data_IF_286518447552
#
_entry.id   IF_286518447552
#
_cell.length_a   1.000
_cell.length_b   1.000
_cell.length_c   1.000
_cell.angle_alpha   90.00
_cell.angle_beta   90.00
_cell.angle_gamma   90.00
#
_symmetry.space_group_name_H-M   'P 1'
#
loop_
_entity.id
_entity.type
_entity.pdbx_description
1 polymer ?
#
# COMPACT_ATOMS: atom_id res chain seq x y z
N UNK A 1 17.51 19.57 8.74
CA UNK A 1 17.99 18.38 8.70
C UNK A 1 18.01 17.43 7.74
N UNK A 2 18.56 16.56 7.61
CA UNK A 2 18.69 15.27 6.44
C UNK A 2 19.14 13.75 6.83
N UNK A 3 18.14 12.91 6.92
CA UNK A 3 19.19 11.90 7.56
C UNK A 3 18.34 10.81 6.14
N UNK A 4 19.34 9.88 5.88
CA UNK A 4 19.17 8.64 4.53
C UNK A 4 18.66 7.44 5.59
N UNK A 5 17.74 6.58 5.12
CA UNK A 5 17.34 5.47 5.83
C UNK A 5 17.25 4.34 4.56
N UNK A 6 18.87 3.99 4.79
CA UNK A 6 19.03 2.63 3.93
C UNK A 6 18.02 1.80 3.64
N UNK A 7 16.87 1.12 2.55
CA UNK A 7 16.20 -0.08 2.90
C UNK A 7 17.26 -1.32 2.77
N UNK A 8 16.69 -2.21 3.44
CA UNK A 8 17.24 -3.51 3.39
C UNK A 8 16.46 -4.27 2.61
N UNK A 9 15.18 -4.42 1.94
CA UNK A 9 14.56 -5.14 1.15
C UNK A 9 13.30 -5.41 1.96
N UNK A 10 13.12 -5.37 3.19
CA UNK A 10 11.92 -5.64 3.91
C UNK A 10 11.06 -4.47 4.14
N UNK A 11 10.12 -3.92 2.79
CA UNK A 11 9.92 -2.97 2.55
C UNK A 11 9.21 -2.54 3.51
N UNK A 12 7.63 -3.13 4.26
CA UNK A 12 7.35 -2.65 5.46
C UNK A 12 7.76 -2.24 6.25
N UNK A 13 9.07 -2.75 6.57
CA UNK A 13 9.83 -2.65 7.43
C UNK A 13 10.44 -1.44 7.13
N UNK A 14 10.98 -0.47 6.30
CA UNK A 14 11.47 0.37 5.33
C UNK A 14 10.97 1.06 5.68
N UNK A 15 9.89 1.49 5.09
CA UNK A 15 8.76 2.50 5.26
C UNK A 15 8.60 2.75 6.53
N UNK A 16 8.23 1.87 7.34
CA UNK A 16 7.69 1.89 8.55
C UNK A 16 9.04 2.80 9.45
N UNK A 17 10.16 2.61 9.46
CA UNK A 17 10.89 2.89 9.86
C UNK A 17 11.44 4.79 9.62
N UNK A 18 11.13 4.93 8.04
CA UNK A 18 10.84 6.68 7.50
C UNK A 18 9.93 7.29 7.78
N UNK A 19 8.50 6.52 8.25
CA UNK A 19 7.76 7.15 9.13
C UNK A 19 8.06 7.34 10.25
N UNK A 20 8.59 6.64 11.22
CA UNK A 20 9.21 7.14 12.87
C UNK A 20 10.03 8.00 12.62
N UNK A 21 10.90 8.03 12.07
CA UNK A 21 11.64 9.10 12.12
C UNK A 21 11.26 10.18 12.03
N UNK A 22 10.47 10.53 10.64
CA UNK A 22 9.36 11.69 10.38
C UNK A 22 8.75 11.91 11.63
N UNK A 23 8.03 11.25 12.18
CA UNK A 23 6.97 10.94 13.50
C UNK A 23 8.04 11.73 14.68
N UNK A 24 9.79 11.44 14.88
CA UNK A 24 9.91 11.51 16.06
C UNK A 24 10.58 13.06 16.12
N UNK A 25 11.14 13.06 14.41
CA UNK A 25 11.81 14.75 14.44
C UNK A 25 10.37 15.71 14.53
N UNK A 26 9.24 15.31 14.08
CA UNK A 26 8.12 16.33 14.02
C UNK A 26 7.91 16.59 15.50
N UNK A 27 7.46 15.37 16.46
CA UNK A 27 7.54 15.42 17.75
C UNK A 27 8.54 16.45 18.40
N UNK A 28 9.45 15.95 18.22
CA UNK A 28 10.79 16.73 18.66
C UNK A 28 10.79 18.38 18.48
N UNK A 29 10.37 18.81 17.24
CA UNK A 29 10.74 20.30 16.60
C UNK A 29 10.29 21.10 17.36
N UNK A 30 10.70 21.68 18.18
CA UNK A 30 10.52 23.17 18.43
C UNK A 30 9.94 24.43 17.77
N UNK A 31 10.49 24.44 16.57
CA UNK A 31 10.43 25.37 15.67
C UNK A 31 8.95 25.42 15.45
N UNK A 32 8.45 23.71 14.96
CA UNK A 32 6.59 23.92 14.43
C UNK A 32 6.82 24.69 12.85
N UNK A 33 7.62 25.21 12.46
CA UNK A 33 7.88 26.17 11.09
C UNK A 33 7.55 25.27 9.85
N UNK A 34 8.09 23.77 10.09
CA UNK A 34 8.11 23.05 8.49
C UNK A 34 7.60 21.97 9.19
N UNK A 35 7.21 20.98 8.65
CA UNK A 35 7.22 19.23 8.50
C UNK A 35 7.83 18.45 7.83
N UNK A 36 8.39 17.55 8.72
CA UNK A 36 9.35 16.56 8.19
C UNK A 36 8.55 15.48 6.93
N UNK A 37 9.37 15.69 5.59
CA UNK A 37 9.52 15.13 4.39
C UNK A 37 10.01 13.52 4.24
N UNK A 38 9.51 13.06 3.79
CA UNK A 38 10.13 11.82 2.92
C UNK A 38 10.15 11.52 1.64
N UNK A 39 11.27 11.49 1.09
CA UNK A 39 11.58 11.73 -0.20
C UNK A 39 12.23 10.07 -0.71
N UNK A 40 11.38 9.46 -1.49
CA UNK A 40 12.04 7.65 -1.90
C UNK A 40 13.41 8.04 -3.31
N UNK A 41 14.65 7.94 -2.98
CA UNK A 41 15.61 7.93 -3.55
C UNK A 41 16.20 6.86 -4.52
N UNK A 42 15.62 5.52 -4.52
CA UNK A 42 15.69 4.58 -4.93
C UNK A 42 16.29 3.51 -3.63
N UNK A 43 17.46 3.77 -3.54
CA UNK A 43 18.16 3.22 -2.83
C UNK A 43 17.98 3.16 -1.31
N UNK A 44 17.29 4.64 -0.68
CA UNK A 44 16.93 5.14 0.65
C UNK A 44 16.17 5.38 1.02
N UNK A 45 15.05 5.90 1.73
CA UNK A 45 14.29 7.35 1.90
C UNK A 45 15.02 7.83 2.39
N UNK A 46 15.10 9.28 1.64
CA UNK A 46 15.32 10.75 2.45
C UNK A 46 14.45 11.51 3.54
N UNK A 47 14.61 11.35 4.62
CA UNK A 47 14.00 12.12 5.44
C UNK A 47 14.36 13.45 6.44
N UNK A 48 13.53 14.83 5.39
CA UNK A 48 13.94 16.23 5.99
C UNK A 48 13.34 16.76 6.42
N UNK A 49 13.90 17.53 7.53
CA UNK A 49 13.28 19.04 8.34
C UNK A 49 14.16 19.86 7.63
N UNK A 50 13.16 20.89 6.66
CA UNK A 50 13.92 22.13 6.75
C UNK A 50 13.79 23.00 8.25
N UNK A 51 14.38 24.08 8.31
CA UNK A 51 14.22 24.65 9.28
C UNK A 51 14.05 24.30 11.09
N UNK A 52 14.09 23.04 11.15
CA UNK A 52 13.84 22.86 12.38
C UNK A 52 14.79 23.04 13.28
N UNK A 53 14.33 22.70 14.93
CA UNK A 53 15.11 22.57 16.13
C UNK A 53 14.52 21.62 17.05
N UNK A 54 15.14 20.08 16.32
CA UNK A 54 14.24 19.36 17.30
C UNK A 54 15.39 19.30 18.48
N UNK A 55 14.62 18.81 19.73
CA UNK A 55 14.76 18.93 21.14
C UNK A 55 14.52 17.94 21.57
N UNK A 56 15.71 17.32 22.74
CA UNK A 56 15.04 16.15 23.62
C UNK A 56 14.12 16.73 24.66
N UNK A 57 14.34 17.79 24.71
CA UNK A 57 13.43 18.47 26.37
C UNK A 57 12.43 18.52 25.32
N UNK A 58 12.03 19.09 24.29
CA UNK A 58 10.37 18.96 23.51
C UNK A 58 10.12 17.66 23.65
N UNK A 59 10.74 16.93 23.24
CA UNK A 59 10.66 15.01 22.80
C UNK A 59 9.77 14.77 23.84
N UNK A 60 10.60 15.17 25.17
CA UNK A 60 9.89 13.97 26.12
C UNK A 60 9.00 15.21 27.35
N UNK A 61 8.89 16.69 26.69
CA UNK A 61 7.78 17.23 27.93
C UNK A 61 6.57 17.11 26.75
N UNK A 62 6.61 16.73 25.44
CA UNK A 62 5.34 17.31 24.34
C UNK A 62 4.27 15.89 24.95
N UNK A 63 2.84 16.94 25.12
CA UNK A 63 1.88 15.81 25.82
C UNK A 63 1.93 14.86 24.48
N UNK A 64 1.44 15.44 23.20
CA UNK A 64 1.18 14.62 22.08
C UNK A 64 2.57 13.65 21.69
N UNK A 65 3.56 13.85 22.11
CA UNK A 65 4.27 12.42 22.09
C UNK A 65 3.96 11.51 22.81
N UNK A 66 3.92 11.72 24.21
CA UNK A 66 3.59 10.62 25.30
C UNK A 66 2.20 9.97 25.12
N UNK A 67 1.40 10.94 24.26
CA UNK A 67 -0.23 10.83 23.81
C UNK A 67 0.07 9.08 22.86
N UNK A 68 1.13 9.05 22.05
CA UNK A 68 1.88 8.20 20.85
C UNK A 68 1.58 6.90 21.41
N UNK A 69 2.36 6.66 22.97
CA UNK A 69 2.06 5.54 22.96
C UNK A 69 1.12 4.99 24.26
N UNK A 70 0.12 5.63 23.84
CA UNK A 70 -1.36 4.93 24.56
C UNK A 70 -1.59 4.03 23.17
N UNK A 71 -2.11 3.30 23.96
CA UNK A 71 -3.00 2.28 22.62
C UNK A 71 -3.90 2.60 22.73
N UNK A 72 -4.16 2.79 20.90
CA UNK A 72 -5.59 3.65 20.57
C UNK A 72 -6.79 1.84 20.45
N UNK A 73 -7.60 2.78 20.38
CA UNK A 73 -8.87 1.30 20.74
C UNK A 73 -9.31 0.74 19.19
N UNK A 74 -9.31 -0.64 19.06
CA UNK A 74 -9.63 -0.99 18.11
C UNK A 74 -10.28 -0.24 16.69
N UNK A 75 -9.64 0.08 15.45
CA UNK A 75 -10.51 0.56 14.98
C UNK A 75 -10.85 2.12 14.69
N UNK A 76 -9.84 2.75 15.86
CA UNK A 76 -9.79 4.70 15.72
C UNK A 76 -8.53 4.57 14.77
N UNK A 77 -8.85 6.28 14.47
CA UNK A 77 -7.59 6.97 13.88
C UNK A 77 -6.25 6.54 14.80
N UNK A 78 -6.17 6.36 16.08
CA UNK A 78 -4.94 6.84 16.95
C UNK A 78 -3.93 5.62 16.77
N UNK A 79 -2.92 5.51 17.37
CA UNK A 79 -1.69 4.46 17.16
C UNK A 79 -1.82 3.54 17.24
N UNK A 80 -1.39 2.26 16.24
CA UNK A 80 -2.27 1.09 16.01
C UNK A 80 -0.70 -0.40 16.35
N UNK A 81 -0.51 0.06 17.66
CA UNK A 81 0.38 -0.54 18.56
C UNK A 81 -0.50 -2.41 18.71
N UNK A 82 -1.67 -2.17 19.00
CA UNK A 82 -2.39 -3.63 19.15
C UNK A 82 -2.28 -4.26 17.82
N UNK A 83 -2.70 -3.77 16.60
CA UNK A 83 -2.26 -4.38 15.18
C UNK A 83 -0.52 -4.82 14.97
N UNK A 84 0.07 -4.20 15.65
CA UNK A 84 1.54 -3.94 15.38
C UNK A 84 2.06 -5.32 16.49
N UNK A 85 1.80 -5.53 17.52
CA UNK A 85 2.17 -6.23 18.28
C UNK A 85 0.79 -7.40 18.30
N UNK A 86 -0.06 -7.83 17.50
CA UNK A 86 -0.94 -8.91 17.04
C UNK A 86 -0.67 -10.13 17.64
N UNK A 87 0.98 -10.96 18.13
CA UNK A 87 1.52 -11.99 18.37
C UNK A 87 1.18 -11.82 19.80
N UNK A 88 1.20 -10.84 20.72
CA UNK A 88 1.72 -10.65 21.72
C UNK A 88 0.13 -10.81 22.77
N UNK A 89 -0.18 -11.86 23.34
CA UNK A 89 -1.47 -11.92 24.02
C UNK A 89 -1.42 -11.38 25.22
N UNK A 90 -0.80 -10.57 25.91
CA UNK A 90 -0.95 -10.26 26.96
C UNK A 90 -0.58 -8.77 27.47
N UNK A 91 -1.76 -7.61 27.54
CA UNK A 91 -1.18 -6.68 27.46
C UNK A 91 -0.33 -6.06 28.17
N UNK A 92 0.32 -6.34 29.32
CA UNK A 92 1.23 -6.04 30.02
C UNK A 92 2.39 -5.74 29.38
N UNK A 93 2.60 -6.85 28.75
CA UNK A 93 3.99 -7.28 27.88
C UNK A 93 3.91 -6.61 26.48
N UNK A 94 2.54 -5.78 26.04
CA UNK A 94 2.43 -5.09 24.94
C UNK A 94 2.90 -3.62 25.38
N UNK A 95 2.75 -3.11 26.59
CA UNK A 95 2.86 -1.85 27.43
C UNK A 95 4.35 -1.91 27.38
N UNK A 96 4.83 -2.92 27.91
CA UNK A 96 6.19 -2.82 28.03
C UNK A 96 7.15 -2.36 26.51
N UNK A 97 6.43 -3.29 26.11
CA UNK A 97 7.08 -3.18 24.40
C UNK A 97 6.69 -1.68 23.56
N UNK A 98 5.79 -1.29 24.02
CA UNK A 98 5.81 0.37 23.99
C UNK A 98 6.40 1.55 24.51
N UNK A 99 6.60 1.03 25.65
CA UNK A 99 7.26 2.01 26.85
C UNK A 99 8.95 1.22 25.95
N UNK A 100 9.73 0.52 25.74
CA UNK A 100 11.14 0.28 25.58
C UNK A 100 10.87 0.99 24.18
N UNK A 101 9.84 1.08 23.01
CA UNK A 101 10.11 2.01 22.26
C UNK A 101 10.53 3.29 22.18
N UNK A 102 9.41 3.99 23.62
CA UNK A 102 9.94 5.27 23.54
C UNK A 102 11.51 5.38 24.24
N UNK A 103 11.45 4.50 25.56
CA UNK A 103 13.32 4.96 26.17
C UNK A 103 13.90 4.60 24.94
N UNK A 104 14.07 3.74 23.60
CA UNK A 104 15.06 3.72 23.02
C UNK A 104 15.60 4.62 22.08
N UNK A 105 13.89 5.55 21.72
CA UNK A 105 14.18 6.74 21.20
C UNK A 105 14.64 7.99 21.62
N UNK A 106 14.14 8.09 22.79
CA UNK A 106 14.36 9.19 23.48
C UNK A 106 15.37 9.74 23.91
N UNK A 107 16.16 7.89 24.28
CA UNK A 107 18.16 8.03 24.35
C UNK A 107 18.80 7.96 23.49
N UNK A 108 18.44 7.69 21.86
CA UNK A 108 19.06 8.10 20.83
C UNK A 108 18.98 9.47 20.29
N UNK A 109 17.60 10.18 20.49
CA UNK A 109 17.04 11.28 20.10
C UNK A 109 18.47 12.64 20.01
N UNK A 110 19.17 12.74 21.30
CA UNK A 110 20.28 13.41 21.29
C UNK A 110 21.50 13.13 20.30
N UNK A 111 21.52 12.08 20.03
CA UNK A 111 22.99 11.92 18.80
C UNK A 111 22.71 11.53 17.68
N UNK A 112 21.15 11.53 17.17
CA UNK A 112 20.63 12.05 16.22
C UNK A 112 20.35 13.50 15.55
N UNK A 113 19.83 14.32 17.24
CA UNK A 113 19.52 15.96 16.48
C UNK A 113 20.97 16.36 16.57
N UNK A 114 22.18 15.80 17.56
CA UNK A 114 23.18 16.96 17.43
C UNK A 114 23.70 16.66 15.34
N UNK A 115 23.97 15.50 14.90
CA UNK A 115 24.46 15.70 13.76
C UNK A 115 23.91 16.15 12.44
N UNK A 116 22.84 16.89 12.56
CA UNK A 116 21.97 17.10 11.72
C UNK A 116 21.40 16.77 10.36
N UNK A 117 22.87 15.46 9.96
CA UNK A 117 22.70 14.81 8.71
C UNK A 117 23.08 13.57 9.21
N UNK A 118 22.65 12.82 8.99
CA UNK A 118 22.98 11.15 9.31
C UNK A 118 22.51 9.69 8.20
N UNK A 119 23.41 9.18 8.02
CA UNK A 119 22.81 7.40 7.83
C UNK A 119 22.62 6.68 9.01
N UNK A 120 21.69 6.31 8.70
CA UNK A 120 20.52 5.38 8.85
C UNK A 120 20.53 3.68 8.34
N UNK A 121 21.66 2.95 9.07
CA UNK A 121 21.36 1.64 8.32
C UNK A 121 20.82 0.39 9.38
N UNK A 122 20.80 -0.71 9.05
CA UNK A 122 20.41 -1.71 9.92
C UNK A 122 21.41 -2.50 10.38
N UNK A 123 21.93 -2.37 11.15
CA UNK A 123 23.11 -3.86 12.00
C UNK A 123 22.47 -5.18 12.13
N UNK A 124 22.60 -6.08 11.10
CA UNK A 124 22.41 -7.31 11.64
C UNK A 124 23.16 -8.31 12.49
N UNK A 125 24.16 -7.69 13.08
CA UNK A 125 25.43 -8.12 14.10
C UNK A 125 24.92 -8.13 15.41
N UNK A 126 24.21 -6.76 15.57
CA UNK A 126 23.45 -6.47 16.97
C UNK A 126 22.42 -6.34 17.52
N UNK A 127 22.25 -7.68 16.56
CA UNK A 127 20.16 -8.00 16.53
C UNK A 127 20.25 -8.57 18.01
N UNK A 128 19.36 -7.62 18.78
CA UNK A 128 18.66 -7.45 20.26
C UNK A 128 17.33 -7.23 20.18
N UNK A 129 16.17 -7.42 19.43
CA UNK A 129 15.30 -7.34 19.27
C UNK A 129 14.53 -8.17 17.98
N UNK A 130 13.74 -8.90 18.04
CA UNK A 130 13.03 -9.65 16.68
C UNK A 130 12.28 -7.94 16.43
N UNK A 131 11.87 -8.70 15.21
CA UNK A 131 10.88 -7.66 14.30
C UNK A 131 9.53 -8.02 14.99
N UNK A 132 8.64 -7.61 14.61
CA UNK A 132 7.19 -7.56 14.84
C UNK A 132 6.51 -8.06 14.00
N UNK A 133 5.98 -9.53 13.92
CA UNK A 133 5.08 -9.82 12.42
C UNK A 133 4.22 -8.97 12.46
N UNK A 134 3.58 -8.51 12.66
CA UNK A 134 2.79 -7.78 12.47
C UNK A 134 2.73 -6.12 11.85
N UNK A 135 4.05 -6.37 11.82
CA UNK A 135 4.79 -5.16 11.04
C UNK A 135 5.34 -5.98 9.39
N UNK A 136 5.86 -7.17 9.72
CA UNK A 136 6.55 -7.32 8.53
C UNK A 136 6.15 -8.94 8.69
N UNK A 137 5.39 -9.21 7.41
CA UNK A 137 4.96 -10.93 7.49
C UNK A 137 6.02 -11.85 7.44
N UNK A 138 7.41 -11.32 6.73
CA UNK A 138 8.37 -12.53 6.63
C UNK A 138 8.79 -12.31 8.13
N UNK A 139 9.25 -11.27 9.20
CA UNK A 139 9.00 -11.35 10.48
C UNK A 139 8.87 -12.51 11.38
N UNK A 140 7.21 -13.75 10.98
CA UNK A 140 6.69 -14.58 11.67
C UNK A 140 7.54 -16.03 11.29
N UNK A 141 8.15 -16.23 12.31
CA UNK A 141 8.63 -17.75 12.93
C UNK A 141 7.74 -19.18 12.26
N UNK A 142 8.43 -19.20 11.18
CA UNK A 142 7.70 -20.62 10.44
C UNK A 142 6.61 -20.27 9.31
N UNK A 143 6.93 -19.57 9.03
CA UNK A 143 5.84 -18.91 7.78
C UNK A 143 6.68 -20.12 6.24
N UNK A 144 5.94 -21.50 6.65
CA UNK A 144 6.03 -22.51 5.66
C UNK A 144 5.54 -22.07 4.33
N UNK A 145 6.63 -21.85 3.36
CA UNK A 145 6.63 -22.63 1.70
C UNK A 145 7.29 -23.59 2.35
N UNK A 146 5.77 -24.91 1.61
CA UNK A 146 7.00 -26.58 1.54
C UNK A 146 7.89 -26.73 0.90
N UNK A 147 9.18 -26.19 0.66
CA UNK A 147 10.41 -26.40 -0.14
C UNK A 147 11.15 -27.62 0.99
N UNK A 148 11.24 -28.42 -0.23
CA UNK A 148 12.23 -29.93 0.30
C UNK A 148 13.38 -30.01 0.76
N UNK A 149 13.84 -28.67 1.48
CA UNK A 149 14.86 -28.93 2.86
C UNK A 149 14.37 -28.44 4.16
N UNK A 150 15.25 -29.27 4.95
CA UNK A 150 15.13 -28.73 6.28
C UNK A 150 15.64 -27.56 6.13
N UNK A 151 15.62 -26.43 6.45
CA UNK A 151 15.76 -25.03 7.07
C UNK A 151 15.17 -24.37 8.59
N UNK A 152 15.42 -24.68 9.67
CA UNK A 152 15.62 -23.44 10.54
C UNK A 152 16.40 -22.24 10.13
N UNK A 153 15.59 -21.48 9.80
CA UNK A 153 15.94 -19.96 9.50
C UNK A 153 15.90 -19.03 11.23
N UNK A 154 16.82 -18.45 11.68
CA UNK A 154 16.52 -17.94 12.52
C UNK A 154 15.74 -16.59 12.63
N UNK A 155 15.49 -16.38 13.73
CA UNK A 155 14.65 -15.01 13.70
C UNK A 155 14.76 -13.77 13.31
N UNK A 156 14.10 -13.05 13.02
CA UNK A 156 14.43 -11.47 12.14
C UNK A 156 14.73 -10.85 13.25
N UNK A 157 16.27 -10.35 13.30
CA UNK A 157 16.53 -9.40 14.95
C UNK A 157 17.23 -8.38 14.55
N UNK A 158 17.18 -7.05 14.52
CA UNK A 158 17.97 -5.83 14.20
C UNK A 158 18.46 -4.92 15.32
N UNK A 159 18.99 -4.07 14.96
CA UNK A 159 19.46 -3.06 16.48
C UNK A 159 18.05 -2.34 16.56
N UNK A 160 18.55 -1.96 18.28
CA UNK A 160 17.61 -1.44 18.94
C UNK A 160 16.96 0.13 18.52
N UNK A 161 17.93 1.09 17.61
CA UNK A 161 17.29 2.00 17.19
C UNK A 161 16.28 1.87 15.88
N UNK A 162 16.77 0.88 15.30
CA UNK A 162 16.12 0.72 13.79
C UNK A 162 14.38 -0.35 14.21
N UNK A 163 14.94 -0.96 14.84
CA UNK A 163 13.42 -1.25 15.63
C UNK A 163 12.27 -0.52 16.24
N UNK A 164 12.89 0.61 17.19
CA UNK A 164 12.02 1.57 17.63
C UNK A 164 11.59 2.54 16.93
N UNK A 165 12.09 2.74 15.60
CA UNK A 165 11.93 3.15 14.26
C UNK A 165 10.47 2.63 13.47
N UNK A 166 11.20 1.44 13.31
CA UNK A 166 10.16 0.79 12.58
C UNK A 166 8.97 0.17 13.60
N UNK A 167 8.88 -0.17 15.16
CA UNK A 167 7.72 -0.13 15.60
C UNK A 167 6.87 1.25 16.24
N UNK A 168 7.64 2.38 15.59
CA UNK A 168 6.53 3.94 15.93
C UNK A 168 6.14 4.49 14.20
N UNK A 169 6.86 4.21 13.33
CA UNK A 169 6.07 4.38 12.05
C UNK A 169 5.32 3.24 11.93
N UNK A 170 5.37 1.50 12.22
CA UNK A 170 4.53 0.89 12.26
C UNK A 170 3.13 1.22 12.75
N UNK A 171 3.26 1.46 13.88
CA UNK A 171 2.11 1.78 14.58
C UNK A 171 1.30 3.01 14.17
N UNK A 172 2.26 4.14 13.51
CA UNK A 172 1.23 5.23 12.98
C UNK A 172 1.22 5.43 11.56
N UNK A 173 1.82 4.85 10.63
CA UNK A 173 1.59 4.39 9.73
C UNK A 173 1.27 3.07 9.00
N UNK A 174 1.08 2.18 9.85
CA UNK A 174 0.53 0.65 9.49
C UNK A 174 -1.06 0.86 9.50
N UNK A 175 -2.48 0.53 8.76
CA UNK A 175 -3.71 0.63 8.71
C UNK A 175 -3.84 -0.27 9.28
N UNK A 176 -4.38 -1.49 10.49
CA UNK A 176 -4.43 -2.48 10.90
C UNK A 176 -6.03 -2.65 11.05
N UNK A 177 -6.86 -3.51 9.85
CA UNK A 177 -8.24 -3.88 9.65
C UNK A 177 -8.52 -5.24 10.06
N UNK A 178 -9.20 -4.80 11.57
CA UNK A 178 -9.65 -6.36 12.06
C UNK A 178 -11.02 -6.32 11.29
N UNK A 179 -11.36 -8.01 10.90
CA UNK A 179 -12.44 -8.19 10.25
C UNK A 179 -12.48 -9.71 10.67
N UNK A 180 -13.16 -9.81 11.53
CA UNK A 180 -14.14 -11.62 12.33
C UNK A 180 -12.52 -12.37 12.98
N UNK A 181 -11.73 -13.16 11.61
CA UNK A 181 -10.48 -13.99 11.74
C UNK A 181 -9.28 -13.50 11.42
N UNK A 182 -9.43 -12.39 10.77
CA UNK A 182 -8.51 -11.97 9.61
C UNK A 182 -7.98 -10.28 10.38
N UNK A 183 -6.92 -10.12 10.02
CA UNK A 183 -6.05 -8.70 10.19
C UNK A 183 -5.87 -7.99 8.97
N UNK A 184 -6.36 -6.88 8.31
CA UNK A 184 -5.77 -6.66 6.82
C UNK A 184 -4.98 -5.74 7.10
N UNK A 185 -3.41 -5.33 7.09
CA UNK A 185 -2.16 -4.75 7.29
C UNK A 185 -2.16 -3.66 5.61
N UNK A 186 -2.30 -2.80 5.58
CA UNK A 186 -2.05 -1.50 4.38
C UNK A 186 -1.19 -0.34 4.74
N UNK A 187 -0.07 -0.27 4.21
CA UNK A 187 0.65 0.73 4.25
C UNK A 187 0.93 1.31 3.04
N UNK A 188 0.88 2.79 2.82
CA UNK A 188 1.30 3.54 1.86
C UNK A 188 2.86 3.88 1.53
N UNK A 189 3.14 3.60 0.62
CA UNK A 189 4.74 3.75 0.47
C UNK A 189 5.29 5.23 -0.29
N UNK A 190 5.64 5.60 1.22
CA UNK A 190 6.16 7.04 0.22
C UNK A 190 6.91 7.53 -1.06
N UNK A 191 6.70 8.54 -1.71
CA UNK A 191 7.62 8.82 -2.75
C UNK A 191 7.87 10.28 -2.58
N UNK A 192 7.55 11.07 -2.50
CA UNK A 192 7.52 12.46 -1.80
C UNK A 192 6.24 12.77 -0.80
N UNK A 193 6.55 12.76 0.46
CA UNK A 193 5.07 13.14 1.40
C UNK A 193 5.57 13.94 2.58
N UNK A 194 4.69 15.11 3.30
CA UNK A 194 4.89 15.74 4.46
C UNK A 194 4.58 14.98 5.51
N UNK A 195 4.57 14.64 6.39
CA UNK A 195 4.26 14.20 7.88
C UNK A 195 3.00 14.57 7.88
N UNK A 196 2.65 16.28 7.98
CA UNK A 196 1.30 16.85 7.90
C UNK A 196 0.61 16.53 6.87
N UNK A 197 0.78 16.00 5.33
CA UNK A 197 0.04 15.44 4.50
C UNK A 197 -0.38 14.29 4.49
N UNK A 198 0.83 13.56 4.99
CA UNK A 198 0.54 11.99 5.07
C UNK A 198 -0.93 11.67 6.39
N UNK A 199 -0.70 12.65 7.59
CA UNK A 199 -1.41 13.05 8.99
C UNK A 199 -3.23 12.95 8.38
N UNK A 200 -3.24 14.08 6.96
CA UNK A 200 -4.33 14.64 6.65
C UNK A 200 -5.62 13.19 5.79
N UNK A 201 -4.02 12.57 5.04
CA UNK A 201 -4.90 11.62 4.13
C UNK A 201 -5.14 10.47 5.06
N UNK A 202 -4.35 10.17 5.52
CA UNK A 202 -5.29 9.18 6.71
C UNK A 202 -5.76 9.17 7.66
N UNK A 203 -6.15 10.43 7.34
CA UNK A 203 -7.32 11.10 8.05
C UNK A 203 -8.33 10.35 7.68
N UNK A 204 -8.49 11.11 6.16
CA UNK A 204 -9.57 10.75 5.46
C UNK A 204 -9.60 9.53 4.94
N UNK A 205 -8.63 8.92 4.66
CA UNK A 205 -8.74 7.09 3.93
C UNK A 205 -9.27 6.49 5.43
N UNK A 206 -9.17 7.02 6.59
CA UNK A 206 -10.05 6.55 7.42
C UNK A 206 -11.00 6.37 7.51
N UNK A 207 -11.66 7.64 7.63
CA UNK A 207 -12.99 8.08 7.56
C UNK A 207 -13.77 7.34 6.58
N UNK A 208 -13.59 7.18 5.03
CA UNK A 208 -14.03 6.60 4.19
C UNK A 208 -13.90 5.34 3.90
N UNK A 209 -13.90 4.01 5.29
CA UNK A 209 -13.58 3.20 4.87
C UNK A 209 -14.80 2.30 4.50
N UNK A 210 -14.75 1.68 3.71
CA UNK A 210 -15.35 0.96 4.12
C UNK A 210 -16.36 -0.10 5.30
N UNK A 211 -17.77 -0.55 5.41
CA UNK A 211 -17.77 -1.71 6.86
C UNK A 211 -17.35 -2.92 6.77
N UNK A 212 -16.64 -3.11 5.39
CA UNK A 212 -17.02 -4.83 5.06
C UNK A 212 -15.70 -5.00 4.22
N UNK A 213 -14.87 -5.58 4.18
CA UNK A 213 -13.83 -5.99 2.81
C UNK A 213 -13.78 -7.13 1.94
N UNK A 214 -13.65 -7.66 1.36
CA UNK A 214 -14.31 -9.21 0.64
C UNK A 214 -12.85 -9.62 1.02
N UNK A 215 -11.31 -9.22 1.20
CA UNK A 215 -10.23 -9.61 1.28
C UNK A 215 -9.40 -8.05 1.53
N UNK A 216 -8.15 -8.76 2.07
CA UNK A 216 -6.82 -7.79 1.52
C UNK A 216 -6.77 -7.16 0.94
N UNK A 217 -6.88 -7.84 -0.52
CA UNK A 217 -6.38 -6.95 -2.28
C UNK A 217 -7.64 -6.49 -2.20
N UNK A 218 -9.27 -6.34 -1.47
CA UNK A 218 -10.47 -5.69 -2.01
C UNK A 218 -10.00 -4.26 -1.24
N UNK A 219 -9.44 -4.12 0.32
CA UNK A 219 -9.23 -3.28 1.08
C UNK A 219 -8.01 -2.85 0.19
N UNK A 220 -7.04 -3.00 0.10
CA UNK A 220 -5.72 -2.48 -0.91
C UNK A 220 -6.41 -1.55 -1.75
N UNK A 221 -7.13 -1.98 -2.84
CA UNK A 221 -7.87 -1.61 -4.23
C UNK A 221 -8.76 -0.28 -3.37
N UNK A 222 -9.56 -0.82 -2.92
CA UNK A 222 -10.44 0.77 -2.02
C UNK A 222 -9.21 1.88 -1.54
N UNK A 223 -8.67 1.21 -0.54
CA UNK A 223 -7.82 2.30 -0.18
C UNK A 223 -6.86 3.16 -1.35
N UNK A 224 -6.62 2.23 -2.22
CA UNK A 224 -5.89 2.90 -3.25
C UNK A 224 -6.35 4.38 -4.13
N UNK A 225 -7.84 3.54 -4.39
CA UNK A 225 -8.79 4.72 -4.89
C UNK A 225 -8.93 6.34 -4.40
N UNK A 226 -9.37 5.78 -2.79
CA UNK A 226 -9.65 7.11 -1.83
C UNK A 226 -8.35 7.54 -1.56
N UNK A 227 -7.54 7.47 -1.45
CA UNK A 227 -6.04 8.04 -1.53
C UNK A 227 -5.62 8.62 -2.71
N UNK A 228 -5.75 8.02 -4.10
CA UNK A 228 -5.64 8.89 -5.74
C UNK A 228 -6.26 10.05 -5.73
N UNK A 229 -7.98 9.65 -4.90
CA UNK A 229 -8.80 10.54 -5.28
C UNK A 229 -8.75 11.89 -4.24
N UNK A 230 -8.27 11.36 -3.24
CA UNK A 230 -7.83 12.87 -2.29
C UNK A 230 -6.33 13.35 -2.37
N UNK A 231 -5.24 12.71 -3.24
CA UNK A 231 -4.21 13.70 -3.73
C UNK A 231 -4.89 14.19 -4.92
N UNK A 232 -5.53 13.76 -5.83
CA UNK A 232 -6.02 14.57 -7.03
C UNK A 232 -7.10 16.20 -6.17
N UNK A 233 -7.51 15.89 -5.49
CA UNK A 233 -8.35 17.10 -4.24
C UNK A 233 -7.27 17.90 -3.93
N UNK A 234 -6.34 17.68 -3.49
CA UNK A 234 -5.31 18.29 -2.74
C UNK A 234 -4.53 19.04 -4.31
N UNK A 235 -3.85 18.05 -5.43
CA UNK A 235 -3.52 18.90 -6.23
C UNK A 235 -4.38 19.93 -7.33
N UNK A 236 -5.34 19.82 -7.27
CA UNK A 236 -6.52 21.18 -7.87
C UNK A 236 -6.53 22.44 -6.42
N UNK A 237 -6.69 21.90 -5.41
CA UNK A 237 -7.03 23.08 -4.38
C UNK A 237 -5.34 23.64 -4.48
N UNK A 238 -3.99 23.24 -4.33
CA UNK A 238 -2.70 23.38 -3.93
C UNK A 238 -2.30 23.80 -5.49
N UNK A 239 -2.29 24.77 -6.11
CA UNK A 239 -0.90 25.13 -7.03
C UNK A 239 0.28 24.74 -6.77
N UNK A 240 0.47 23.85 -6.38
CA UNK A 240 2.06 23.61 -5.53
C UNK A 240 1.89 22.28 -4.85
N UNK A 241 3.48 21.96 -5.05
CA UNK A 241 3.81 19.72 -4.95
C UNK A 241 2.81 19.64 -3.92
N UNK A 242 1.67 18.13 -4.58
CA UNK A 242 1.30 17.41 -3.98
C UNK A 242 1.97 16.11 -3.27
N UNK A 243 1.69 15.69 -2.20
CA UNK A 243 1.93 14.39 -1.70
C UNK A 243 1.74 13.29 -2.74
N UNK A 244 2.91 12.16 -2.89
CA UNK A 244 2.98 11.25 -4.01
C UNK A 244 3.52 10.38 -3.11
N UNK A 245 3.01 9.06 -3.98
CA UNK A 245 3.05 7.64 -3.34
C UNK A 245 3.28 6.91 -4.13
N UNK A 246 4.20 5.72 -4.15
CA UNK A 246 4.78 4.88 -4.97
C UNK A 246 3.67 3.98 -5.27
N UNK A 247 3.13 3.06 -4.46
CA UNK A 247 2.49 2.17 -3.99
C UNK A 247 2.05 1.96 -2.85
N UNK A 248 0.70 0.83 -2.94
CA UNK A 248 0.27 0.24 -1.27
C UNK A 248 0.63 -0.98 -1.35
N UNK A 249 1.54 -1.49 -0.65
CA UNK A 249 1.18 -2.41 0.40
C UNK A 249 0.37 -3.17 1.12
N UNK A 250 0.48 -4.43 1.25
CA UNK A 250 -0.60 -5.09 2.04
C UNK A 250 -0.19 -6.30 2.38
N UNK A 251 -1.02 -6.27 3.68
CA UNK A 251 -0.72 -7.81 4.07
C UNK A 251 -2.06 -8.70 4.71
N UNK A 252 -2.49 -10.03 4.85
CA UNK A 252 -3.80 -10.26 5.69
C UNK A 252 -2.81 -11.34 6.83
N UNK A 253 -3.00 -11.13 7.86
CA UNK A 253 -2.93 -12.07 9.18
C UNK A 253 -4.15 -12.66 9.31
N UNK A 254 -3.79 -14.10 9.97
CA UNK A 254 -5.06 -15.04 9.77
C UNK A 254 -4.89 -15.47 10.99
N UNK A 255 -5.84 -15.93 12.18
CA UNK A 255 -6.19 -16.47 13.40
C UNK A 255 -6.71 -17.80 13.17
N UNK A 256 -5.54 -18.94 13.81
CA UNK A 256 -5.38 -20.27 14.13
C UNK A 256 -5.43 -20.51 15.39
N UNK A 257 -6.61 -20.61 15.89
CA UNK A 257 -6.37 -21.38 17.59
C UNK A 257 -6.03 -19.94 17.70
N UNK A 258 -5.22 -20.14 18.48
CA UNK A 258 -4.77 -19.09 19.43
C UNK A 258 -3.31 -18.00 19.40
N UNK A 259 -3.03 -18.35 17.88
CA UNK A 259 -1.82 -18.03 16.86
C UNK A 259 -2.34 -17.30 16.01
N UNK A 260 -1.88 -16.13 15.51
CA UNK A 260 -1.71 -15.37 14.18
C UNK A 260 -0.37 -15.85 13.34
N UNK A 261 -1.27 -15.66 11.92
CA UNK A 261 -0.27 -16.66 10.69
C UNK A 261 -0.66 -15.54 9.97
N UNK A 262 0.60 -15.30 9.28
CA UNK A 262 0.55 -14.22 7.70
C UNK A 262 0.05 -15.11 6.51
N UNK A 263 -1.23 -14.45 5.90
CA UNK A 263 -1.60 -15.02 4.87
C UNK A 263 -1.56 -14.21 3.54
N UNK A 264 -2.18 -13.61 2.61
CA UNK A 264 -1.56 -13.12 1.19
C UNK A 264 -1.45 -11.68 1.36
N UNK A 265 0.06 -11.36 0.60
CA UNK A 265 0.10 -10.48 1.13
C UNK A 265 1.11 -10.22 -0.75
N UNK A 266 1.13 -8.44 -1.03
CA UNK A 266 1.14 -7.78 -2.10
C UNK A 266 1.22 -6.53 -2.46
N UNK A 267 1.74 -5.90 -3.32
CA UNK A 267 1.73 -4.65 -4.12
C UNK A 267 0.51 -4.10 -5.04
N UNK A 268 0.22 -2.71 -4.34
CA UNK A 268 -0.58 -1.92 -5.26
C UNK A 268 0.14 -1.17 -6.01
N UNK A 269 0.60 -1.11 -7.68
CA UNK A 269 1.22 0.34 -7.80
C UNK A 269 0.50 1.46 -8.18
N UNK A 270 0.75 2.26 -7.50
CA UNK A 270 -0.38 3.66 -7.48
C UNK A 270 0.00 4.80 -8.71
N UNK A 271 1.22 4.78 -9.59
CA UNK A 271 1.37 5.26 -10.82
C UNK A 271 0.23 5.45 -11.53
N UNK A 272 -0.35 3.96 -12.12
CA UNK A 272 -1.46 4.60 -13.10
C UNK A 272 -2.55 5.57 -12.74
N UNK A 273 -3.09 5.37 -11.53
CA UNK A 273 -4.14 6.14 -10.56
C UNK A 273 -3.36 7.48 -10.93
N UNK A 274 -2.55 8.28 -9.99
CA UNK A 274 -1.44 9.15 -9.98
C UNK A 274 -1.28 9.63 -11.54
N UNK A 275 -1.04 9.36 -12.44
CA UNK A 275 -1.52 9.72 -13.78
C UNK A 275 -2.49 9.93 -14.08
N UNK A 276 -3.94 9.28 -14.14
CA UNK A 276 -4.99 9.65 -13.88
C UNK A 276 -5.61 11.19 -13.14
N UNK A 277 -5.37 10.90 -12.03
CA UNK A 277 -5.79 12.19 -11.14
C UNK A 277 -4.69 13.24 -11.22
N UNK A 278 -3.49 13.67 -12.14
CA UNK A 278 -2.93 14.47 -12.09
C UNK A 278 -2.69 15.08 -13.62
N UNK A 279 -2.85 14.10 -14.28
CA UNK A 279 -3.82 14.92 -15.91
C UNK A 279 -4.48 16.04 -15.63
N UNK A 280 -4.24 17.39 -16.07
CA UNK A 280 -4.61 18.30 -15.97
C UNK A 280 -6.03 18.14 -16.83
N UNK A 281 -5.91 17.19 -18.45
CA UNK A 281 -6.83 17.41 -19.24
C UNK A 281 -7.82 16.54 -19.00
N UNK A 282 -7.69 16.02 -18.06
CA UNK A 282 -8.19 14.16 -17.55
C UNK A 282 -9.16 14.71 -15.89
N UNK A 283 -9.05 15.59 -15.52
CA UNK A 283 -8.64 15.64 -13.85
C UNK A 283 -10.51 15.68 -13.69
N UNK A 284 -11.14 15.93 -14.67
CA UNK A 284 -12.45 16.17 -14.76
C UNK A 284 -13.32 14.49 -14.65
N UNK A 285 -12.72 13.91 -16.17
CA UNK A 285 -13.02 12.18 -16.23
C UNK A 285 -12.25 11.58 -14.90
N UNK A 286 -10.89 11.99 -14.37
CA UNK A 286 -10.63 11.26 -13.27
C UNK A 286 -11.41 11.54 -11.85
N UNK A 287 -12.06 12.29 -11.67
CA UNK A 287 -13.14 12.46 -10.43
C UNK A 287 -14.64 11.25 -10.69
N UNK A 288 -14.47 11.22 -11.90
CA UNK A 288 -15.72 10.17 -12.42
C UNK A 288 -14.83 8.50 -12.19
N UNK A 289 -14.36 8.63 -12.91
CA UNK A 289 -13.87 7.47 -12.47
C UNK A 289 -13.03 6.78 -11.38
N UNK A 290 -12.71 8.02 -10.29
CA UNK A 290 -12.73 7.17 -9.19
C UNK A 290 -14.13 7.15 -8.07
N UNK A 291 -15.13 8.13 -8.60
CA UNK A 291 -16.30 7.95 -7.95
C UNK A 291 -16.78 6.61 -8.75
N UNK A 292 -16.84 5.92 -9.66
CA UNK A 292 -17.55 4.90 -10.04
C UNK A 292 -16.69 3.89 -9.19
N UNK A 293 -15.30 3.85 -9.36
CA UNK A 293 -14.41 2.29 -8.55
C UNK A 293 -14.48 2.77 -7.23
N UNK A 294 -14.91 3.52 -6.53
CA UNK A 294 -15.52 3.53 -4.91
C UNK A 294 -16.57 3.25 -4.91
N UNK A 295 -17.77 3.57 -5.67
CA UNK A 295 -19.02 2.90 -5.62
C UNK A 295 -19.14 1.82 -5.78
N UNK A 296 -18.70 1.59 -7.09
CA UNK A 296 -18.30 -0.51 -7.34
C UNK A 296 -18.43 -1.05 -6.15
N UNK A 297 -16.32 -0.60 -5.44
CA UNK A 297 -15.89 -1.21 -4.28
C UNK A 297 -16.88 -1.70 -3.09
N UNK A 298 -17.78 -0.18 -3.31
CA UNK A 298 -18.87 0.32 -1.88
C UNK A 298 -19.81 -1.09 -2.21
N UNK A 299 -20.46 -1.38 -3.46
CA UNK A 299 -21.50 -1.84 -3.53
C UNK A 299 -21.01 -3.62 -3.42
N UNK A 300 -19.82 -3.58 -4.35
CA UNK A 300 -19.10 -5.07 -3.67
C UNK A 300 -18.81 -5.60 -2.96
N UNK A 301 -18.79 -4.94 -1.84
CA UNK A 301 -18.91 -5.46 -0.37
C UNK A 301 -19.95 -5.86 0.32
N UNK A 302 -21.03 -5.76 -0.40
CA UNK A 302 -22.28 -5.84 0.25
C UNK A 302 -22.67 -7.39 -0.10
N UNK A 303 -23.53 -7.94 0.57
CA UNK A 303 -23.82 -9.55 0.26
C UNK A 303 -24.97 -9.89 -0.58
N UNK A 304 -24.26 -10.47 -1.70
CA UNK A 304 -24.78 -11.20 -3.06
C UNK A 304 -24.42 -10.15 -4.56
N UNK A 305 -23.58 -9.01 -4.05
CA UNK A 305 -22.73 -8.15 -4.60
C UNK A 305 -21.14 -8.68 -5.03
N UNK A 306 -20.76 -9.87 -4.43
CA UNK A 306 -19.15 -9.85 -4.33
C UNK A 306 -18.41 -10.09 -5.61
N UNK A 307 -19.03 -10.58 -6.17
CA UNK A 307 -18.65 -10.55 -7.76
C UNK A 307 -18.24 -9.65 -8.03
N UNK A 308 -19.12 -8.52 -8.49
CA UNK A 308 -18.81 -7.04 -8.75
C UNK A 308 -17.58 -6.62 -7.65
N UNK A 309 -17.48 -6.38 -6.53
CA UNK A 309 -16.04 -6.30 -6.01
C UNK A 309 -14.71 -6.97 -5.91
N UNK A 310 -15.00 -8.57 -6.42
CA UNK A 310 -14.19 -9.34 -6.75
C UNK A 310 -13.17 -8.75 -8.34
N UNK A 311 -13.98 -8.36 -9.73
CA UNK A 311 -14.16 -8.29 -10.69
C UNK A 311 -13.07 -6.27 -10.92
N UNK A 312 -13.80 -5.55 -10.37
CA UNK A 312 -13.16 -4.11 -10.24
C UNK A 312 -11.98 -4.19 -8.99
N UNK A 313 -11.67 -5.16 -8.36
CA UNK A 313 -10.35 -5.33 -7.32
C UNK A 313 -9.52 -5.89 -8.17
N UNK A 314 -9.98 -6.74 -8.79
CA UNK A 314 -8.85 -7.48 -9.74
C UNK A 314 -8.38 -6.62 -11.04
N UNK A 315 -9.14 -5.70 -11.49
CA UNK A 315 -8.67 -4.35 -12.40
C UNK A 315 -7.46 -3.65 -12.10
N UNK A 316 -8.16 -3.17 -10.74
CA UNK A 316 -7.11 -2.16 -9.57
C UNK A 316 -5.97 -2.73 -9.92
N UNK A 317 -5.84 -3.77 -9.09
CA UNK A 317 -4.49 -4.62 -8.41
C UNK A 317 -3.81 -4.91 -9.74
N UNK A 318 -4.07 -5.76 -10.48
CA UNK A 318 -3.63 -6.35 -11.93
C UNK A 318 -4.21 -5.67 -13.28
N UNK A 319 -3.71 -4.64 -13.63
CA UNK A 319 -4.44 -4.31 -14.64
C UNK A 319 -4.62 -4.79 -16.12
N UNK A 320 -5.48 -5.57 -16.75
CA UNK A 320 -4.88 -6.09 -17.92
C UNK A 320 -6.22 -5.99 -18.85
N UNK A 321 -6.22 -6.27 -20.21
CA UNK A 321 -7.19 -6.73 -21.26
C UNK A 321 -8.42 -7.67 -20.15
N UNK A 322 -7.45 -8.77 -19.60
CA UNK A 322 -8.71 -10.09 -19.33
C UNK A 322 -9.07 -9.66 -17.98
N UNK A 323 -8.64 -8.53 -17.14
CA UNK A 323 -9.17 -8.26 -15.76
C UNK A 323 -9.96 -7.04 -16.65
N UNK A 324 -9.92 -6.10 -17.30
CA UNK A 324 -10.76 -5.52 -17.71
C UNK A 324 -12.30 -5.80 -18.54
N UNK A 325 -11.88 -7.09 -19.25
CA UNK A 325 -12.92 -8.01 -19.87
C UNK A 325 -13.60 -8.80 -18.97
N UNK A 326 -13.70 -8.74 -17.51
CA UNK A 326 -14.11 -9.79 -16.53
C UNK A 326 -14.93 -8.47 -15.76
N UNK A 327 -14.50 -7.48 -15.50
CA UNK A 327 -14.69 -6.52 -15.04
C UNK A 327 -16.38 -6.02 -16.08
N UNK A 328 -15.88 -5.71 -16.94
CA UNK A 328 -17.02 -5.01 -17.99
C UNK A 328 -18.37 -6.16 -18.38
N UNK A 329 -17.74 -7.54 -18.06
CA UNK A 329 -19.23 -8.52 -18.21
C UNK A 329 -19.68 -8.17 -17.04
N UNK A 330 -19.00 -8.51 -15.85
CA UNK A 330 -19.39 -8.45 -14.78
C UNK A 330 -20.82 -7.15 -14.20
N UNK A 331 -20.07 -6.01 -14.85
CA UNK A 331 -20.67 -5.02 -14.34
C UNK A 331 -21.98 -4.67 -15.32
N UNK A 332 -21.92 -4.98 -16.54
CA UNK A 332 -23.29 -5.27 -17.58
C UNK A 332 -23.88 -6.03 -17.16
N UNK A 333 -24.17 -7.26 -16.15
CA UNK A 333 -24.14 -8.44 -15.30
C UNK A 333 -25.60 -7.77 -14.28
N UNK A 334 -24.64 -6.86 -13.72
CA UNK A 334 -25.46 -6.13 -12.47
C UNK A 334 -26.22 -5.17 -13.10
N UNK A 335 -25.57 -4.30 -14.31
CA UNK A 335 -26.77 -3.32 -14.78
C UNK A 335 -27.78 -3.74 -15.15
N UNK A 336 -27.82 -4.61 -15.89
CA UNK A 336 -29.25 -5.59 -16.52
C UNK A 336 -30.17 -5.87 -15.15
N UNK A 337 -30.01 -6.01 -14.15
CA UNK A 337 -30.48 -6.96 -12.97
C UNK A 337 -30.61 -8.38 -13.24
N UNK A 338 -31.48 -8.80 -12.71
CA UNK A 338 -32.20 -10.72 -12.86
C UNK A 338 -32.47 -10.82 -13.78
N UNK A 339 -32.41 -10.34 -14.80
CA UNK A 339 -32.36 -10.51 -15.79
C UNK A 339 -31.67 -11.66 -16.66
N UNK A 340 -31.71 -12.80 -16.67
CA UNK A 340 -30.77 -13.70 -17.53
C UNK A 340 -30.08 -12.85 -18.67
N UNK A 341 -29.18 -12.69 -18.39
CA UNK A 341 -27.54 -12.30 -18.85
C UNK A 341 -27.10 -13.13 -19.73
N UNK A 342 -27.86 -14.56 -19.88
CA UNK A 342 -27.47 -15.80 -20.71
C UNK A 342 -27.16 -15.38 -22.33
N UNK A 343 -27.40 -13.83 -22.71
CA UNK A 343 -27.75 -13.36 -24.06
C UNK A 343 -26.30 -12.26 -24.36
N UNK A 344 -25.05 -12.38 -24.01
CA UNK A 344 -23.95 -11.39 -24.33
C UNK A 344 -22.65 -12.45 -25.32
N UNK A 345 -23.13 -13.45 -25.53
CA UNK A 345 -22.44 -14.76 -26.60
C UNK A 345 -23.32 -15.66 -26.43
N UNK A 346 -24.66 -15.65 -27.49
CA UNK A 346 -25.20 -16.55 -27.78
C UNK A 346 -24.17 -17.35 -29.58
N UNK A 347 -24.57 -18.28 -29.10
CA UNK A 347 -23.38 -19.22 -31.07
C UNK A 347 -23.78 -18.17 -32.13
N UNK A 348 -25.04 -17.30 -32.01
CA UNK A 348 -24.75 -16.31 -33.44
C UNK A 348 -24.37 -15.21 -33.81
N UNK A 349 -24.29 -14.45 -32.13
CA UNK A 349 -23.47 -13.21 -31.90
C UNK A 349 -22.15 -13.38 -32.23
N UNK A 350 -21.74 -15.27 -31.58
CA UNK A 350 -19.86 -15.29 -31.68
C UNK A 350 -19.58 -15.60 -32.87
N UNK A 351 -21.10 -16.20 -33.99
CA UNK A 351 -20.64 -16.59 -35.39
C UNK A 351 -20.62 -14.76 -36.30
N UNK A 352 -21.22 -14.22 -35.54
CA UNK A 352 -21.52 -13.09 -36.67
C UNK A 352 -19.69 -12.16 -36.12
N UNK A 353 -19.78 -12.13 -35.27
CA UNK A 353 -18.32 -11.26 -35.02
C UNK A 353 -17.07 -12.46 -35.79
N UNK A 354 -17.20 -13.77 -35.86
CA UNK A 354 -16.38 -14.27 -36.38
C UNK A 354 -16.43 -14.10 -38.06
N UNK A 355 -17.55 -13.80 -38.64
CA UNK A 355 -18.13 -13.48 -40.01
C UNK A 355 -17.21 -12.20 -40.24
N UNK A 356 -17.61 -11.41 -39.19
CA UNK A 356 -16.94 -9.79 -39.77
C UNK A 356 -15.21 -9.94 -39.33
N UNK A 357 -14.15 -10.86 -38.66
CA UNK A 357 -13.37 -10.62 -38.57
C UNK A 357 -12.70 -11.59 -39.75
N UNK A 358 -13.21 -12.46 -40.49
CA UNK A 358 -12.81 -13.39 -41.48
C UNK A 358 -13.04 -12.49 -42.87
N UNK A 359 -14.25 -11.59 -42.81
CA UNK A 359 -14.23 -10.78 -44.50
C UNK A 359 -13.34 -9.64 -43.79
N UNK A 360 -12.94 -9.23 -42.57
CA UNK A 360 -11.41 -7.82 -42.74
C UNK A 360 -10.40 -8.53 -43.35
N UNK A 361 -9.87 -10.04 -42.35
CA UNK A 361 -8.70 -11.15 -42.76
C UNK A 361 -8.59 -11.46 -44.62
N UNK A 362 -9.95 -11.69 -44.85
CA UNK A 362 -9.77 -11.86 -46.76
C UNK A 362 -9.48 -10.14 -47.37
N UNK A 363 -9.91 -9.27 -46.96
CA UNK A 363 -9.75 -7.80 -47.54
C UNK A 363 -8.06 -7.51 -47.07
N UNK A 364 -7.55 -7.93 -46.25
CA UNK A 364 -6.09 -7.39 -45.91
C UNK A 364 -5.12 -8.71 -46.47
N UNK A 365 -5.52 -9.25 -47.21
CA UNK A 365 -4.51 -10.29 -47.64
C UNK A 365 -4.28 -9.30 -49.21
N UNK A 366 -2.79 -9.26 -49.53
CA UNK A 366 -2.53 -8.71 -50.74
C UNK A 366 -1.96 -10.10 -51.30
N UNK A 367 -3.16 -10.26 -52.73
CA UNK A 367 -3.02 -11.19 -53.81
C UNK A 367 -1.48 -11.55 -54.06
N UNK A 368 -0.89 -13.22 -53.52
CA UNK A 368 0.47 -13.26 -53.83
C UNK A 368 0.59 -13.51 -55.35
N UNK A 369 -0.27 -13.61 -56.30
CA UNK A 369 -0.43 -14.05 -57.73
C UNK A 369 0.55 -12.95 -58.62
N UNK A 370 1.79 -12.23 -58.58
CA UNK A 370 2.14 -11.76 -59.49
C UNK A 370 3.57 -11.50 -59.10
N UNK A 371 4.49 -12.74 -58.66
CA UNK A 371 5.99 -12.74 -59.10
C UNK A 371 6.40 -14.45 -58.81
N UNK A 372 6.28 -14.79 -60.28
CA UNK A 372 7.49 -15.53 -60.75
C UNK A 372 7.55 -16.05 -62.09
N UNK A 373 8.15 -15.84 -62.89
CA UNK A 373 9.06 -16.71 -64.38
C UNK A 373 7.92 -16.52 -65.55
N UNK A 374 8.69 -15.56 -65.99
CA UNK A 374 8.50 -15.65 -67.59
C UNK A 374 10.42 -16.61 -67.68
N UNK A 375 10.63 -17.65 -68.08
CA UNK A 375 11.76 -18.10 -68.82
C UNK A 375 11.14 -18.80 -70.16
N UNK A 376 11.98 -18.84 -71.34
CA UNK A 376 11.01 -19.34 -72.23
C UNK A 376 11.40 -20.82 -72.59
N UNK A 377 10.57 -21.66 -72.75
CA UNK A 377 10.35 -23.00 -73.13
C UNK A 377 10.62 -22.85 -74.53
N UNK A 378 12.01 -23.70 -74.74
CA UNK A 378 12.71 -24.17 -76.64
C UNK A 378 11.91 -25.77 -76.27
N UNK A 379 11.27 -25.87 -77.31
CA UNK A 379 11.49 -27.23 -78.10
C UNK A 379 9.89 -27.28 -78.86
N UNK A 380 9.93 -28.35 -80.17
CA UNK A 380 11.56 -28.70 -80.74
C UNK A 380 12.02 -28.53 -82.27
#
# INVERSE_FOLDING_TARGET
>A
MQFWITKTGLEAFDVARAYGLSALLSYADEAQVDSPSIDDTGWAYLVTLNNGAPSVSRLRQSPDWLGVFEAADKGTLGPQWNGLFITILDEKQKRAKRELVRTLLEDEAGRLFEGGTGLIEVSWQDGQVAVPGGLEPTAFKGVRTATRGRYAEPQLEVDNLNWALGCLGGALAGRFIYQQRSCFVIHAVPFHVSWRDFWHLREVTHVNRLARYLGVKHAAAHHSVTLAENMRKMAVARCVSYPRYSRVMYFSLFKTGNQWKPGNAGRLNLWPLLELATDEKRSKEAENVFGVWEELLRIGSQRGHEQLGHAVTELLVHPSLASYERHARVLARHLAGSSKIDLLYNENALKEVIRIVESHRNLQQPSSKAVRARLPQSSP
#
